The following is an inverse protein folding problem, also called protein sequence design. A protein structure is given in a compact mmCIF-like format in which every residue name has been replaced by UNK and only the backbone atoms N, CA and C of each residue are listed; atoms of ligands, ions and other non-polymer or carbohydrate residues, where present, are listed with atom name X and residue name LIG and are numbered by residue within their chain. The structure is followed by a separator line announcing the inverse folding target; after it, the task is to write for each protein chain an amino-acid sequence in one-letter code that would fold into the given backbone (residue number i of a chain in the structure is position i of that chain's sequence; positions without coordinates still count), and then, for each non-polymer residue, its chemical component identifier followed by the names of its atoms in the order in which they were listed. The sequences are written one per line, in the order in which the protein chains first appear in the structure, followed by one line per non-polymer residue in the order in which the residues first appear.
data_IF_176094319897
#
_entry.id   IF_176094319897
#
_cell.length_a   1.000
_cell.length_b   1.000
_cell.length_c   1.000
_cell.angle_alpha   90.00
_cell.angle_beta   90.00
_cell.angle_gamma   90.00
#
_symmetry.space_group_name_H-M   'P 1'
#
loop_
_entity.id
_entity.type
_entity.pdbx_description
1 polymer ?
#
# COMPACT_ATOMS: atom_id res chain seq x y z
N UNK A 1 16.02 1.79 30.08
CA UNK A 1 17.35 1.02 29.57
C UNK A 1 18.31 0.86 30.89
N UNK A 2 19.20 -0.30 31.41
CA UNK A 2 20.24 0.62 32.21
C UNK A 2 21.72 1.33 31.37
N UNK A 3 21.89 2.18 32.26
CA UNK A 3 23.20 2.96 31.59
C UNK A 3 23.98 2.16 30.55
N UNK A 4 25.11 1.09 31.69
CA UNK A 4 25.65 -0.01 31.40
C UNK A 4 25.52 -1.06 30.34
N UNK A 5 23.60 -1.02 30.17
CA UNK A 5 23.44 -1.53 28.44
C UNK A 5 23.53 -0.90 27.33
N UNK A 6 22.84 0.41 27.60
CA UNK A 6 23.18 1.41 26.62
C UNK A 6 24.22 1.06 25.73
N UNK A 7 25.54 1.74 26.78
CA UNK A 7 26.66 1.91 26.60
C UNK A 7 27.18 0.90 25.48
N UNK A 8 27.06 -0.10 25.93
CA UNK A 8 27.80 -1.18 25.47
C UNK A 8 27.41 -2.27 24.01
N UNK A 9 25.29 -1.35 23.99
CA UNK A 9 24.88 -1.73 23.17
C UNK A 9 25.35 -0.93 21.75
N UNK A 10 25.96 0.41 22.06
CA UNK A 10 26.82 1.70 21.59
C UNK A 10 27.76 1.16 20.30
N UNK A 11 28.36 0.51 21.50
CA UNK A 11 30.00 0.17 21.54
C UNK A 11 29.71 -1.14 20.36
N UNK A 12 29.11 -2.36 20.76
CA UNK A 12 28.80 -3.34 19.75
C UNK A 12 27.97 -3.12 18.45
N UNK A 13 27.12 -2.31 18.63
CA UNK A 13 26.27 -2.03 17.22
C UNK A 13 26.38 -0.90 16.82
N UNK A 14 26.97 0.12 17.02
CA UNK A 14 27.07 1.61 16.16
C UNK A 14 28.01 2.03 17.31
N UNK A 15 29.24 1.54 17.18
CA UNK A 15 30.73 2.19 17.36
C UNK A 15 30.84 3.89 17.39
N UNK A 16 30.08 3.87 15.74
CA UNK A 16 30.44 5.20 14.98
C UNK A 16 29.72 6.63 15.89
N UNK A 17 28.53 6.16 16.48
CA UNK A 17 27.59 6.60 17.79
C UNK A 17 27.82 6.51 19.13
N UNK A 18 28.87 6.38 19.57
CA UNK A 18 28.95 6.08 21.09
C UNK A 18 29.56 7.55 21.70
N UNK A 19 29.98 8.12 20.96
CA UNK A 19 30.22 9.25 21.72
C UNK A 19 29.74 10.41 20.91
N UNK A 20 28.33 10.33 20.65
CA UNK A 20 27.74 11.69 19.93
C UNK A 20 27.21 12.25 21.49
N UNK A 21 26.29 13.55 20.82
CA UNK A 21 26.02 14.47 22.65
C UNK A 21 24.15 14.05 22.20
N UNK A 22 23.71 14.46 22.93
CA UNK A 22 22.13 14.39 23.17
C UNK A 22 21.52 15.19 22.11
N UNK A 23 22.32 16.49 21.57
CA UNK A 23 21.81 16.87 20.49
C UNK A 23 21.36 16.16 19.44
N UNK A 24 22.71 15.59 18.80
CA UNK A 24 22.91 14.88 17.88
C UNK A 24 21.22 13.52 17.62
N UNK A 25 21.21 13.33 18.48
CA UNK A 25 20.08 12.12 19.29
C UNK A 25 18.85 12.83 18.85
N UNK A 26 18.31 13.51 19.19
CA UNK A 26 17.45 14.73 19.47
C UNK A 26 16.82 15.25 17.75
N UNK A 27 17.87 15.44 16.91
CA UNK A 27 17.89 15.85 15.74
C UNK A 27 17.54 14.50 14.79
N UNK A 28 18.09 13.63 15.02
CA UNK A 28 18.24 12.14 14.96
C UNK A 28 16.64 11.88 14.71
N UNK A 29 16.41 11.49 16.08
CA UNK A 29 14.61 11.73 16.45
C UNK A 29 14.05 12.50 14.90
N UNK A 30 13.92 13.87 15.46
CA UNK A 30 13.25 14.45 14.90
C UNK A 30 13.39 14.58 13.19
N UNK A 31 14.45 14.03 12.50
CA UNK A 31 14.62 13.17 11.27
C UNK A 31 13.34 12.41 11.02
N UNK A 32 13.61 11.65 11.51
CA UNK A 32 12.95 10.01 11.63
C UNK A 32 11.52 10.88 12.02
N UNK A 33 11.07 11.37 12.92
CA UNK A 33 9.40 11.22 12.64
C UNK A 33 8.89 12.79 11.69
N UNK A 34 10.03 13.20 10.93
CA UNK A 34 9.71 14.07 9.53
C UNK A 34 9.55 13.23 8.46
N UNK A 35 10.34 11.99 8.77
CA UNK A 35 10.49 10.92 7.46
C UNK A 35 8.55 10.40 7.08
N UNK A 36 8.41 10.04 6.13
CA UNK A 36 7.15 10.31 5.44
C UNK A 36 6.73 8.78 5.17
N UNK A 37 6.02 8.56 6.39
CA UNK A 37 5.33 6.68 6.43
C UNK A 37 4.80 6.67 5.40
N UNK A 38 4.28 5.28 5.08
CA UNK A 38 3.06 5.05 3.93
C UNK A 38 2.03 5.63 4.41
N UNK A 39 1.66 5.58 5.71
CA UNK A 39 0.36 5.78 6.56
C UNK A 39 0.15 7.68 5.98
N UNK A 40 1.47 8.18 6.24
CA UNK A 40 1.29 10.03 5.80
C UNK A 40 1.39 9.84 4.27
N UNK A 41 2.28 9.00 3.45
CA UNK A 41 1.74 8.76 1.85
C UNK A 41 0.38 8.86 1.52
N UNK A 42 -0.52 7.80 2.21
CA UNK A 42 -1.71 7.40 2.13
C UNK A 42 -2.82 8.62 2.65
N UNK A 43 -2.64 9.34 3.68
CA UNK A 43 -3.07 10.30 3.98
C UNK A 43 -3.24 11.20 3.24
N UNK A 44 -1.92 11.77 2.53
CA UNK A 44 -1.98 12.95 1.34
C UNK A 44 -2.55 12.53 0.21
N UNK A 45 -2.67 11.31 0.10
CA UNK A 45 -3.43 11.07 -1.21
C UNK A 45 -5.30 11.53 -1.22
N UNK A 46 -5.56 10.50 0.46
CA UNK A 46 -6.74 10.47 0.53
C UNK A 46 -7.20 11.61 0.78
N UNK A 47 -6.70 13.17 1.41
CA UNK A 47 -6.80 14.37 1.18
C UNK A 47 -7.66 14.77 -0.24
N UNK A 48 -7.05 13.78 -1.19
CA UNK A 48 -7.49 14.47 -2.84
C UNK A 48 -8.87 13.77 -2.68
N UNK A 49 -9.01 12.69 -2.23
CA UNK A 49 -10.28 11.57 -2.12
C UNK A 49 -11.52 11.97 -1.32
N UNK A 50 -11.02 12.90 0.04
CA UNK A 50 -11.63 13.71 0.84
C UNK A 50 -13.10 13.97 0.40
N UNK A 51 -12.53 14.79 -0.83
CA UNK A 51 -14.05 15.87 -1.10
C UNK A 51 -15.28 14.23 -1.62
N UNK A 52 -14.53 13.55 -2.06
CA UNK A 52 -15.50 12.19 -2.75
C UNK A 52 -15.75 11.07 -2.13
N UNK A 53 -15.16 10.93 -0.85
CA UNK A 53 -15.73 10.35 0.43
C UNK A 53 -16.44 11.36 1.48
N UNK A 54 -16.46 12.70 1.66
CA UNK A 54 -17.44 13.27 2.20
C UNK A 54 -18.49 13.47 1.15
N UNK A 55 -18.53 13.38 0.28
CA UNK A 55 -19.84 13.68 -0.83
C UNK A 55 -20.12 12.43 -0.52
N UNK A 56 -19.86 11.55 -0.90
CA UNK A 56 -20.20 9.69 -1.07
C UNK A 56 -20.94 9.79 0.53
N UNK A 57 -20.44 10.02 1.72
CA UNK A 57 -20.82 9.79 3.34
C UNK A 57 -22.19 10.79 3.30
N UNK A 58 -21.95 12.19 2.52
CA UNK A 58 -22.95 13.55 2.55
C UNK A 58 -24.45 12.42 1.93
N UNK A 59 -23.72 12.25 0.77
CA UNK A 59 -25.15 11.74 0.00
C UNK A 59 -25.61 10.56 0.48
N UNK A 60 -25.21 9.85 1.49
CA UNK A 60 -25.60 8.58 2.21
C UNK A 60 -26.35 8.95 3.31
N UNK A 61 -25.72 10.14 3.92
CA UNK A 61 -26.40 10.57 5.18
C UNK A 61 -27.52 11.60 4.53
N UNK A 62 -27.96 12.21 3.77
CA UNK A 62 -29.25 12.48 2.62
C UNK A 62 -29.92 11.73 2.62
N UNK A 63 -29.39 10.43 1.70
CA UNK A 63 -30.34 9.48 1.51
C UNK A 63 -31.25 8.20 2.94
N UNK A 64 -30.16 8.38 3.85
CA UNK A 64 -30.71 7.78 5.55
C UNK A 64 -31.43 8.94 6.17
N UNK A 65 -31.47 10.37 5.99
CA UNK A 65 -32.41 11.04 6.48
C UNK A 65 -33.61 11.25 5.74
N UNK A 66 -33.71 11.18 4.29
CA UNK A 66 -34.75 11.24 3.28
C UNK A 66 -35.95 9.63 3.57
N UNK A 67 -35.12 8.55 3.29
CA UNK A 67 -35.37 6.81 3.87
C UNK A 67 -35.61 6.95 5.18
N UNK A 68 -36.97 6.70 5.64
CA UNK A 68 -36.88 6.85 7.85
C UNK A 68 -36.26 5.29 7.96
N UNK A 69 -34.68 5.21 8.11
CA UNK A 69 -34.36 4.72 8.74
C UNK A 69 -34.02 4.45 10.04
N UNK A 70 -34.70 3.55 10.77
CA UNK A 70 -34.56 3.44 12.67
C UNK A 70 -33.21 3.98 12.85
N UNK A 71 -33.17 5.04 13.83
CA UNK A 71 -31.55 5.64 14.12
C UNK A 71 -30.99 4.18 14.73
N UNK A 72 -31.46 3.10 15.15
CA UNK A 72 -30.48 2.49 15.69
C UNK A 72 -30.29 0.94 14.54
N UNK A 73 -30.37 0.99 13.32
CA UNK A 73 -29.94 0.53 11.88
C UNK A 73 -28.69 1.65 11.20
N UNK A 74 -29.13 2.68 11.86
CA UNK A 74 -27.50 3.82 11.20
C UNK A 74 -26.19 3.23 12.39
N UNK A 75 -27.13 3.21 13.77
CA UNK A 75 -25.96 3.02 14.85
C UNK A 75 -25.12 1.75 14.69
N UNK A 76 -25.95 0.66 14.37
CA UNK A 76 -25.25 -0.80 13.69
C UNK A 76 -24.04 -0.44 12.48
N UNK A 77 -24.86 0.18 11.45
CA UNK A 77 -23.80 0.73 10.53
C UNK A 77 -22.67 1.30 10.74
N UNK A 78 -22.55 2.66 11.41
CA UNK A 78 -21.50 3.09 12.28
C UNK A 78 -20.81 2.04 13.01
N UNK A 79 -20.73 1.38 14.05
CA UNK A 79 -20.56 0.33 14.63
C UNK A 79 -19.60 -0.24 13.51
N UNK A 80 -20.06 -1.12 12.20
CA UNK A 80 -19.09 -1.87 11.22
C UNK A 80 -18.56 -1.41 10.65
N UNK A 81 -18.20 0.05 10.42
CA UNK A 81 -17.45 1.12 9.56
C UNK A 81 -16.40 0.82 10.39
N UNK A 82 -16.37 1.21 12.21
CA UNK A 82 -15.59 1.20 12.82
C UNK A 82 -14.62 -0.05 13.10
N UNK A 83 -15.44 -1.17 13.51
CA UNK A 83 -15.07 -2.15 13.41
C UNK A 83 -13.92 -3.03 12.00
N UNK A 84 -14.58 -2.29 10.81
CA UNK A 84 -13.88 -2.67 9.79
C UNK A 84 -12.29 -1.70 9.84
N UNK A 85 -12.79 -0.27 10.01
CA UNK A 85 -11.20 0.42 10.39
C UNK A 85 -10.69 0.25 11.17
N UNK A 86 -10.70 -0.76 12.57
CA UNK A 86 -10.05 -1.13 13.58
C UNK A 86 -9.31 -2.24 12.81
N UNK A 87 -10.28 -3.57 12.44
CA UNK A 87 -9.51 -4.55 11.71
C UNK A 87 -8.25 -4.43 10.57
N UNK A 88 -8.85 -2.95 9.60
CA UNK A 88 -8.16 -2.90 8.58
C UNK A 88 -6.16 -2.29 9.50
N UNK A 89 -6.43 -1.23 10.51
CA UNK A 89 -5.31 -0.93 11.02
C UNK A 89 -4.68 -2.11 11.28
N UNK A 90 -5.35 -3.35 12.30
CA UNK A 90 -4.68 -4.45 12.90
C UNK A 90 -3.69 -5.26 11.47
N UNK A 91 -4.36 -5.91 10.48
CA UNK A 91 -3.85 -6.44 9.31
C UNK A 91 -2.63 -5.64 8.55
N UNK A 92 -2.89 -4.40 8.55
CA UNK A 92 -2.14 -3.67 7.40
C UNK A 92 -0.93 -3.01 8.38
N UNK A 93 -1.05 -2.96 9.76
CA UNK A 93 0.15 -2.58 10.81
C UNK A 93 1.58 -2.58 9.91
N UNK A 94 2.00 -3.60 9.74
CA UNK A 94 3.59 -4.05 8.94
C UNK A 94 3.53 -3.03 7.82
N UNK A 95 2.64 -3.46 7.19
CA UNK A 95 2.62 -1.82 5.86
C UNK A 95 2.78 -0.73 6.62
N UNK A 96 1.30 -0.29 7.39
CA UNK A 96 1.45 1.25 8.05
C UNK A 96 2.93 2.16 8.32
N UNK A 97 3.64 1.01 9.25
CA UNK A 97 4.97 1.01 9.72
C UNK A 97 6.14 0.68 9.22
N UNK A 98 5.78 1.01 7.87
CA UNK A 98 6.98 0.68 6.88
C UNK A 98 7.77 2.31 6.96
N UNK A 99 8.82 2.29 6.89
CA UNK A 99 9.51 3.66 6.88
C UNK A 99 10.03 3.86 5.65
N UNK A 100 9.45 4.68 4.61
CA UNK A 100 9.98 4.80 2.82
C UNK A 100 10.90 5.72 3.33
N UNK A 101 12.34 5.73 2.65
CA UNK A 101 13.33 6.74 2.72
C UNK A 101 13.27 7.37 1.74
N UNK A 102 13.82 8.82 2.24
CA UNK A 102 13.09 10.11 1.31
C UNK A 102 13.55 9.84 0.24
N UNK A 103 14.75 9.43 -0.17
CA UNK A 103 15.35 9.13 -2.02
C UNK A 103 14.62 7.99 -2.08
N UNK A 104 13.32 7.46 -2.14
CA UNK A 104 12.65 6.59 -2.71
C UNK A 104 11.48 7.67 -3.22
N UNK A 105 10.59 8.67 -2.25
CA UNK A 105 9.98 9.42 -2.68
C UNK A 105 10.26 10.66 -3.53
N UNK A 106 12.04 11.01 -3.33
CA UNK A 106 12.43 12.24 -4.08
C UNK A 106 13.48 11.74 -4.73
N UNK A 107 14.00 10.50 -5.71
CA UNK A 107 15.57 10.36 -6.08
C UNK A 107 16.08 11.31 -6.22
N UNK A 108 15.77 12.75 -6.69
CA UNK A 108 16.54 13.86 -7.29
C UNK A 108 17.43 14.48 -5.99
N UNK A 109 16.82 14.11 -4.71
CA UNK A 109 16.86 14.93 -3.90
C UNK A 109 18.06 14.59 -3.48
N UNK A 110 19.18 15.63 -2.84
CA UNK A 110 20.54 15.47 -2.59
C UNK A 110 20.38 14.81 -1.26
N UNK A 111 20.08 13.97 -0.75
CA UNK A 111 19.94 13.61 0.77
C UNK A 111 21.73 12.87 0.85
N UNK A 112 22.50 13.03 1.95
CA UNK A 112 23.48 12.30 2.31
C UNK A 112 23.04 11.31 3.29
N UNK A 113 22.85 9.83 2.75
CA UNK A 113 22.04 8.99 3.50
C UNK A 113 23.29 8.05 3.60
N UNK A 114 23.23 7.78 4.99
CA UNK A 114 24.23 6.82 5.23
C UNK A 114 23.47 4.96 4.66
N UNK A 115 23.57 4.61 3.60
CA UNK A 115 23.85 3.99 2.80
C UNK A 115 24.89 2.99 2.73
N UNK A 116 24.67 1.50 2.32
CA UNK A 116 26.26 1.56 1.53
C UNK A 116 26.97 1.85 0.42
N UNK A 117 28.09 1.86 0.73
CA UNK A 117 28.49 2.90 -0.47
C UNK A 117 28.37 2.53 -2.16
N UNK A 118 28.24 1.07 -2.58
CA UNK A 118 27.61 0.76 -3.86
C UNK A 118 26.01 1.33 -3.35
N UNK A 119 25.20 1.96 -3.44
CA UNK A 119 23.53 2.38 -3.24
C UNK A 119 24.51 4.10 -2.95
N UNK A 120 25.30 4.38 -2.69
CA UNK A 120 25.64 5.90 -2.62
C UNK A 120 26.24 6.13 -4.22
N UNK A 121 26.75 5.77 -4.67
CA UNK A 121 27.30 5.39 -6.48
C UNK A 121 26.23 5.56 -6.97
N UNK A 122 25.00 4.50 -7.19
CA UNK A 122 23.98 4.39 -7.84
C UNK A 122 23.23 5.67 -7.44
N UNK A 123 22.92 6.09 -6.50
CA UNK A 123 22.62 7.53 -6.31
C UNK A 123 23.37 8.45 -7.17
N UNK A 124 24.43 8.27 -7.39
CA UNK A 124 25.15 9.89 -7.59
C UNK A 124 24.90 9.76 -9.17
N UNK A 125 25.26 8.46 -9.65
CA UNK A 125 24.72 8.24 -11.15
C UNK A 125 23.31 8.96 -12.01
N UNK A 126 22.54 8.12 -10.88
CA UNK A 126 20.67 8.92 -10.91
C UNK A 126 20.91 10.34 -10.79
N UNK A 127 21.16 11.06 -9.87
CA UNK A 127 21.39 12.34 -10.01
C UNK A 127 22.17 13.07 -10.96
N UNK A 128 22.67 13.03 -11.38
CA UNK A 128 24.15 13.71 -12.40
C UNK A 128 23.70 13.28 -13.49
N UNK A 129 22.76 12.14 -14.03
CA UNK A 129 22.07 12.25 -15.16
C UNK A 129 20.59 13.19 -15.65
N UNK A 130 20.99 14.03 -16.47
CA UNK A 130 19.91 14.66 -16.96
C UNK A 130 18.98 14.60 -17.67
N UNK A 131 19.06 13.05 -18.15
CA UNK A 131 18.02 12.70 -19.14
C UNK A 131 16.55 12.14 -18.26
N UNK A 132 17.43 11.53 -17.14
CA UNK A 132 16.37 11.06 -16.16
C UNK A 132 15.82 11.92 -15.55
N UNK A 133 16.25 13.19 -15.16
CA UNK A 133 15.99 14.28 -14.72
C UNK A 133 14.48 14.90 -15.45
N UNK A 134 15.09 14.65 -16.58
CA UNK A 134 13.59 15.44 -17.93
C UNK A 134 12.35 14.44 -17.45
N UNK A 135 12.83 12.84 -17.27
CA UNK A 135 12.00 12.02 -17.39
C UNK A 135 11.21 11.97 -15.37
N UNK A 136 11.51 12.54 -14.44
CA UNK A 136 11.21 13.10 -13.33
C UNK A 136 9.60 13.57 -13.43
N UNK A 137 9.33 13.89 -14.09
CA UNK A 137 8.55 14.81 -14.61
C UNK A 137 6.62 14.06 -14.28
N UNK A 138 6.86 13.29 -14.34
CA UNK A 138 5.65 12.01 -13.80
C UNK A 138 5.08 11.99 -12.36
N UNK A 139 6.31 11.73 -11.59
CA UNK A 139 6.39 11.41 -10.04
C UNK A 139 7.37 10.44 -9.65
N UNK A 140 7.07 9.89 -8.89
CA UNK A 140 8.26 8.79 -8.36
C UNK A 140 7.71 7.69 -8.70
N UNK A 141 6.45 7.38 -8.57
CA UNK A 141 6.16 5.90 -9.41
C UNK A 141 6.25 5.61 -10.78
N UNK A 142 6.23 6.90 -11.53
CA UNK A 142 5.93 6.26 -12.39
C UNK A 142 7.45 6.39 -13.35
N UNK A 143 8.27 6.98 -12.39
CA UNK A 143 9.79 7.16 -12.55
C UNK A 143 10.47 6.09 -12.34
N UNK A 144 10.18 5.61 -11.10
CA UNK A 144 11.04 4.22 -10.58
C UNK A 144 10.27 3.08 -11.48
N UNK A 145 9.16 2.74 -11.77
CA UNK A 145 8.80 1.55 -12.91
C UNK A 145 9.44 2.26 -14.68
N UNK A 146 9.98 2.29 -14.59
CA UNK A 146 10.73 2.85 -16.05
C UNK A 146 11.83 1.71 -16.81
N UNK A 147 11.47 1.12 -17.61
CA UNK A 147 12.52 -0.31 -17.65
C UNK A 147 14.04 -0.16 -17.97
N UNK A 148 14.44 1.71 -18.03
CA UNK A 148 15.88 1.91 -18.03
C UNK A 148 16.29 1.83 -16.46
N UNK A 149 15.44 2.00 -15.22
CA UNK A 149 15.90 2.29 -14.09
C UNK A 149 16.08 0.87 -13.93
N UNK A 150 15.58 -0.46 -13.37
CA UNK A 150 16.61 -1.49 -12.84
C UNK A 150 17.28 -1.75 -13.78
N UNK A 151 18.10 -1.50 -14.64
CA UNK A 151 19.25 -1.58 -15.43
C UNK A 151 20.49 -0.65 -14.80
N UNK A 152 19.91 0.78 -14.73
CA UNK A 152 21.12 1.65 -14.04
C UNK A 152 21.17 1.97 -12.88
N UNK A 153 20.23 1.61 -11.95
CA UNK A 153 20.48 1.24 -10.45
C UNK A 153 19.98 -0.25 -9.89
N UNK A 154 20.80 -1.20 -9.93
CA UNK A 154 19.87 -2.74 -9.54
C UNK A 154 19.71 -2.46 -8.16
N UNK A 155 20.96 -1.97 -7.35
CA UNK A 155 20.91 -1.98 -6.18
C UNK A 155 19.69 -1.18 -5.43
N UNK A 156 19.41 0.30 -6.11
CA UNK A 156 18.10 1.21 -5.56
C UNK A 156 16.66 0.33 -6.00
N UNK A 157 17.32 -0.38 -7.36
CA UNK A 157 15.44 -0.80 -7.10
C UNK A 157 15.15 -2.04 -6.54
N UNK A 158 15.99 -2.84 -5.87
CA UNK A 158 15.91 -3.90 -5.02
C UNK A 158 15.17 -3.39 -4.24
N UNK A 159 15.24 -2.43 -3.73
CA UNK A 159 14.70 -1.65 -2.51
C UNK A 159 13.79 -0.97 -2.53
N UNK A 160 13.10 -0.55 -3.26
CA UNK A 160 12.18 0.55 -4.01
C UNK A 160 10.88 -0.21 -4.23
N UNK A 161 11.33 -1.65 -5.23
CA UNK A 161 10.31 -2.66 -5.47
C UNK A 161 9.25 -3.14 -4.36
N UNK A 162 10.20 -3.24 -2.91
CA UNK A 162 9.41 -4.00 -2.38
C UNK A 162 8.56 -3.18 -1.67
N UNK A 163 8.97 -1.58 -1.52
CA UNK A 163 7.86 -0.74 -0.99
C UNK A 163 6.75 -0.84 -2.00
N UNK A 164 6.83 -0.79 -3.93
CA UNK A 164 6.18 -0.49 -4.71
C UNK A 164 5.11 -1.65 -4.15
N UNK A 165 5.57 -2.76 -4.57
CA UNK A 165 4.85 -4.30 -4.26
C UNK A 165 3.85 -4.64 -2.92
N UNK A 166 5.03 -4.14 -1.58
CA UNK A 166 4.21 -4.10 -0.65
C UNK A 166 2.97 -4.29 -0.58
N UNK A 167 1.80 -2.80 -0.89
CA UNK A 167 0.64 -2.19 -0.59
C UNK A 167 0.04 -3.45 -1.63
N UNK A 168 0.09 -3.14 -3.24
CA UNK A 168 -0.67 -3.75 -4.34
C UNK A 168 -0.70 -5.22 -4.08
N UNK A 169 0.60 -5.88 -3.68
CA UNK A 169 0.40 -7.80 -3.05
C UNK A 169 -0.79 -7.73 -2.24
N UNK A 170 -0.77 -7.20 -0.86
CA UNK A 170 -1.45 -7.58 0.12
C UNK A 170 -2.69 -7.13 -0.06
N UNK A 171 -3.15 -6.21 -0.73
CA UNK A 171 -4.72 -5.98 -1.44
C UNK A 171 -4.89 -6.75 -2.33
N UNK A 172 -4.35 -6.89 -3.41
CA UNK A 172 -5.17 -8.26 -4.56
C UNK A 172 -4.99 -9.55 -3.37
N UNK A 173 -3.95 -10.01 -2.28
CA UNK A 173 -3.87 -11.09 -1.64
C UNK A 173 -5.91 -10.97 -0.57
N UNK A 174 -5.62 -9.65 -0.15
CA UNK A 174 -7.48 -9.70 0.73
C UNK A 174 -8.35 -9.65 -0.37
N UNK A 175 -8.56 -9.14 -1.16
CA UNK A 175 -9.34 -9.41 -2.18
C UNK A 175 -9.92 -11.07 -2.64
N UNK A 176 -8.51 -11.52 -2.84
CA UNK A 176 -8.50 -12.80 -2.87
C UNK A 176 -9.73 -13.59 -2.19
N UNK A 177 -8.98 -13.29 -1.04
CA UNK A 177 -9.38 -14.27 0.57
C UNK A 177 -11.17 -13.70 0.46
N UNK A 178 -11.40 -12.18 0.68
CA UNK A 178 -12.93 -11.91 0.19
C UNK A 178 -13.82 -12.35 -1.06
N UNK A 179 -13.35 -12.71 -2.23
CA UNK A 179 -13.89 -13.25 -3.00
C UNK A 179 -14.25 -15.31 -2.38
N UNK A 180 -13.04 -15.18 -1.76
CA UNK A 180 -13.13 -16.81 -1.59
C UNK A 180 -14.36 -17.29 -0.44
N UNK A 181 -14.40 -16.12 0.86
CA UNK A 181 -14.95 -16.51 1.47
C UNK A 181 -16.56 -16.05 1.11
N UNK A 182 -16.39 -15.57 0.04
CA UNK A 182 -17.80 -15.08 -0.62
C UNK A 182 -18.04 -16.14 -1.13
N UNK A 183 -17.87 -16.96 -2.09
CA UNK A 183 -17.82 -18.02 -2.62
C UNK A 183 -18.20 -19.30 -1.98
N UNK A 184 -17.57 -19.26 -1.02
CA UNK A 184 -17.95 -20.67 0.53
C UNK A 184 -19.06 -19.99 0.94
N UNK A 185 -19.91 -18.80 1.55
CA UNK A 185 -20.77 -18.83 2.96
C UNK A 185 -21.76 -18.25 1.93
N UNK A 186 -22.08 -18.55 0.41
CA UNK A 186 -23.02 -18.38 0.10
C UNK A 186 -23.54 -19.31 -0.73
N UNK A 187 -24.63 -20.03 0.29
CA UNK A 187 -25.17 -21.40 0.44
C UNK A 187 -25.87 -21.84 -0.67
N UNK A 188 -25.99 -21.36 -1.73
CA UNK A 188 -27.06 -21.56 -3.29
C UNK A 188 -25.31 -21.95 -4.75
N UNK A 189 -24.14 -21.82 -3.82
CA UNK A 189 -23.10 -22.00 -5.38
C UNK A 189 -22.13 -22.95 -5.21
N UNK A 190 -22.78 -24.18 -6.18
CA UNK A 190 -21.86 -25.04 -6.31
C UNK A 190 -20.61 -24.65 -7.32
N UNK A 191 -19.87 -23.55 -6.99
CA UNK A 191 -18.43 -23.14 -7.66
C UNK A 191 -17.81 -23.61 -6.80
N UNK A 192 -17.16 -24.52 -7.48
CA UNK A 192 -15.79 -24.80 -6.76
C UNK A 192 -14.99 -23.92 -7.17
N UNK A 193 -14.30 -23.29 -5.89
CA UNK A 193 -12.77 -22.53 -6.10
C UNK A 193 -12.04 -22.98 -6.91
N UNK A 194 -11.65 -24.03 -6.99
CA UNK A 194 -10.34 -24.36 -7.55
C UNK A 194 -10.30 -25.00 -8.83
N UNK A 195 -11.82 -25.81 -9.25
CA UNK A 195 -11.74 -26.79 -10.41
C UNK A 195 -12.39 -25.68 -11.75
N UNK A 196 -13.33 -24.42 -11.30
CA UNK A 196 -13.98 -23.76 -12.39
C UNK A 196 -13.78 -22.66 -12.95
N UNK A 197 -12.36 -22.13 -12.10
CA UNK A 197 -12.14 -20.70 -12.73
C UNK A 197 -12.76 -19.79 -11.98
N UNK A 198 -13.78 -20.15 -11.07
CA UNK A 198 -14.78 -19.01 -10.49
C UNK A 198 -14.13 -17.80 -9.89
N UNK A 199 -12.92 -18.47 -9.22
CA UNK A 199 -12.46 -17.04 -8.47
C UNK A 199 -11.29 -15.93 -9.22
N UNK A 200 -11.12 -16.60 -10.16
CA UNK A 200 -10.38 -15.60 -11.89
C UNK A 200 -11.55 -14.94 -12.37
N UNK A 201 -12.62 -15.33 -12.46
CA UNK A 201 -13.69 -14.83 -12.82
C UNK A 201 -14.26 -13.07 -12.06
N UNK A 202 -14.23 -13.47 -10.73
CA UNK A 202 -14.36 -13.02 -9.72
C UNK A 202 -13.58 -11.85 -9.44
N UNK A 203 -11.97 -12.68 -9.70
CA UNK A 203 -10.83 -11.06 -9.77
C UNK A 203 -10.56 -10.48 -10.90
N UNK A 204 -10.69 -10.91 -12.12
CA UNK A 204 -10.13 -10.31 -13.36
C UNK A 204 -11.65 -9.51 -13.80
N UNK A 205 -11.06 -8.69 -14.70
CA UNK A 205 -12.23 -7.84 -15.75
C UNK A 205 -12.78 -8.19 -16.68
N UNK A 206 -12.11 -10.06 -17.05
CA UNK A 206 -12.71 -10.91 -18.18
C UNK A 206 -14.54 -10.81 -17.99
N UNK A 207 -15.17 -10.09 -19.04
CA UNK A 207 -16.51 -10.47 -19.39
C UNK A 207 -16.44 -11.91 -19.80
N UNK A 208 -17.84 -12.51 -19.18
CA UNK A 208 -17.56 -13.97 -20.21
C UNK A 208 -18.68 -13.40 -21.02
N UNK A 209 -18.41 -14.14 -22.86
CA UNK A 209 -19.33 -13.98 -23.95
C UNK A 209 -20.20 -15.01 -23.68
N UNK A 210 -21.29 -14.37 -23.11
CA UNK A 210 -22.42 -14.81 -22.96
C UNK A 210 -23.03 -15.09 -24.50
N UNK A 211 -22.80 -14.55 -25.26
CA UNK A 211 -23.76 -15.35 -26.89
C UNK A 211 -22.73 -16.90 -27.01
N UNK A 212 -21.30 -16.56 -27.05
CA UNK A 212 -20.82 -18.06 -26.96
C UNK A 212 -21.23 -18.88 -26.41
N UNK A 213 -21.44 -18.46 -24.51
CA UNK A 213 -22.32 -19.87 -23.85
C UNK A 213 -23.56 -20.07 -24.21
N UNK A 214 -24.25 -19.17 -24.43
CA UNK A 214 -25.60 -19.59 -25.10
C UNK A 214 -25.90 -20.49 -26.47
N UNK A 215 -24.99 -20.41 -27.28
CA UNK A 215 -24.63 -21.44 -28.27
C UNK A 215 -24.56 -22.72 -27.89
N UNK A 216 -23.65 -22.95 -26.85
CA UNK A 216 -23.18 -24.23 -26.28
C UNK A 216 -24.32 -24.68 -25.09
N UNK A 217 -25.20 -24.18 -24.77
CA UNK A 217 -26.38 -24.40 -23.98
C UNK A 217 -27.31 -24.99 -24.36
N UNK A 218 -27.41 -26.23 -24.31
CA UNK A 218 -28.72 -27.56 -24.93
C UNK A 218 -29.90 -26.89 -23.87
N UNK A 219 -30.93 -26.89 -25.00
CA UNK A 219 -32.22 -26.36 -24.23
C UNK A 219 -32.65 -27.93 -23.49
N UNK A 220 -32.84 -27.79 -22.13
CA UNK A 220 -33.91 -29.04 -22.08
C UNK A 220 -34.62 -29.23 -22.32
N UNK A 221 -35.23 -30.18 -23.29
CA UNK A 221 -36.68 -30.25 -23.22
C UNK A 221 -37.32 -30.20 -21.74
N UNK A 222 -38.01 -29.50 -21.75
CA UNK A 222 -39.10 -29.66 -20.36
C UNK A 222 -40.43 -31.50 -20.72
N UNK A 223 -40.12 -32.28 -19.64
CA UNK A 223 -41.04 -33.62 -19.70
C UNK A 223 -42.47 -33.25 -19.55
#
# INVERSE_FOLDING_TARGET
MKPSRLQNHFNKMHPDKKDKNVAYFQDLEKKHNAQPSVSKLFSVAAKQDDDGLQASYNISLLIAQTVSCNNDDLLVYCQHLENLHSDFIERFQDILKLEIPDWVLDPLSNVNIAISPQLEEELIELTTNEEIKIKYKNGYQQFWLQKSIPQLCPGLWSIVERFLIAFPSSYLCERGFSAVTTLLTKKRNNLQVTKRGSLRLFLSKIEPDINKLIKYHQIHPSH
#
